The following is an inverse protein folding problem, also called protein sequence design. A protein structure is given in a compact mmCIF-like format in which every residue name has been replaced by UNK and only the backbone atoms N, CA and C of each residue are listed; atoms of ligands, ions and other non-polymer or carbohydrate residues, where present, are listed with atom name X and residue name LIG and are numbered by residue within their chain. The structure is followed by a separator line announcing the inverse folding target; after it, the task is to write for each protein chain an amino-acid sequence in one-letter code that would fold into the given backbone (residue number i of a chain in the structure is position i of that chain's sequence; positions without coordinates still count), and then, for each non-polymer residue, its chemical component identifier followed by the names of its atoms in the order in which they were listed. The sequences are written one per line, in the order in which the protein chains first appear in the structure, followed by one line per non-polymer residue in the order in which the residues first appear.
data_IF_252651965207
#
_entry.id   IF_252651965207
#
_cell.length_a   1.000
_cell.length_b   1.000
_cell.length_c   1.000
_cell.angle_alpha   90.00
_cell.angle_beta   90.00
_cell.angle_gamma   90.00
#
_symmetry.space_group_name_H-M   'P 1'
#
loop_
_entity.id
_entity.type
_entity.pdbx_description
1 polymer ?
#
# COMPACT_ATOMS: atom_id res chain seq x y z
N UNK A 1 3.08 -3.94 30.22
CA UNK A 1 3.16 -2.31 28.96
C UNK A 1 2.21 -2.80 27.92
N UNK A 2 0.89 -1.46 27.73
CA UNK A 2 0.01 -1.91 26.52
C UNK A 2 0.77 -2.18 25.23
N UNK A 3 0.79 -2.75 24.65
CA UNK A 3 0.27 -3.11 22.94
C UNK A 3 0.48 -1.70 22.31
N UNK A 4 1.10 -1.21 21.52
CA UNK A 4 0.65 -0.09 20.32
C UNK A 4 -0.40 -0.88 19.59
N UNK A 5 -1.76 -0.08 19.23
CA UNK A 5 -2.21 -0.38 18.13
C UNK A 5 -1.89 -0.15 16.98
N UNK A 6 -2.20 -1.33 16.15
CA UNK A 6 -2.35 -1.19 14.65
C UNK A 6 -2.54 0.31 14.08
N UNK A 7 -1.63 0.94 13.06
CA UNK A 7 -2.71 2.26 12.39
C UNK A 7 -3.92 1.29 11.60
N UNK A 8 -5.06 2.35 11.38
CA UNK A 8 -6.09 2.38 10.67
C UNK A 8 -5.41 1.44 9.85
N UNK A 9 -4.84 1.79 9.02
CA UNK A 9 -4.40 1.45 7.66
C UNK A 9 -3.12 0.56 7.40
N UNK A 10 -2.60 -0.93 8.39
CA UNK A 10 -1.27 -1.24 8.52
C UNK A 10 -0.84 -1.38 7.66
N UNK A 11 0.44 -1.05 7.16
CA UNK A 11 1.41 -1.54 5.45
C UNK A 11 2.53 -2.55 6.05
N UNK A 12 2.56 -3.73 4.99
CA UNK A 12 3.58 -4.78 5.47
C UNK A 12 4.72 -4.09 5.30
N UNK A 13 4.93 -3.11 4.10
CA UNK A 13 6.17 -2.88 3.56
C UNK A 13 6.67 -1.63 4.68
N UNK A 14 5.80 -0.46 5.23
CA UNK A 14 5.94 0.22 6.13
C UNK A 14 6.77 -0.74 7.06
N UNK A 15 6.33 -1.73 7.94
CA UNK A 15 6.88 -2.37 9.03
C UNK A 15 7.65 -3.35 8.80
N UNK A 16 7.82 -3.46 7.59
CA UNK A 16 9.62 -3.86 7.45
C UNK A 16 10.27 -3.50 7.03
N UNK A 17 10.27 -1.95 6.57
CA UNK A 17 11.26 -0.22 6.79
C UNK A 17 11.32 -0.24 8.34
N UNK A 18 10.57 -0.16 8.93
CA UNK A 18 10.50 0.09 10.70
C UNK A 18 11.11 -0.78 11.13
N UNK A 19 11.21 -1.87 10.77
CA UNK A 19 12.52 -3.54 11.52
C UNK A 19 13.23 -3.17 11.04
N UNK A 20 13.95 -2.11 9.58
CA UNK A 20 15.44 -2.32 9.41
C UNK A 20 15.55 -1.49 9.77
N UNK A 21 15.10 -0.33 9.97
CA UNK A 21 15.75 0.85 10.73
C UNK A 21 15.58 0.81 11.85
N UNK A 22 14.54 -0.08 13.24
CA UNK A 22 15.22 -0.40 14.23
C UNK A 22 16.68 -1.31 14.23
N UNK A 23 16.92 -1.83 13.61
CA UNK A 23 18.27 -2.61 13.13
C UNK A 23 19.12 -1.91 13.29
N UNK A 24 19.50 -1.35 11.99
CA UNK A 24 19.92 0.37 12.38
C UNK A 24 20.27 1.33 12.91
N UNK A 25 19.33 1.22 14.46
CA UNK A 25 19.69 2.00 15.50
C UNK A 25 19.94 1.38 16.48
N UNK A 26 19.54 -0.11 16.53
CA UNK A 26 20.19 -0.75 17.42
C UNK A 26 20.82 -2.25 16.88
N UNK A 27 22.29 -1.96 16.86
CA UNK A 27 23.14 -3.31 15.93
C UNK A 27 22.71 -4.09 17.09
N UNK A 28 22.61 -3.92 18.47
CA UNK A 28 22.40 -5.28 19.18
C UNK A 28 21.30 -6.03 18.91
N UNK A 29 20.19 -5.45 18.57
CA UNK A 29 19.50 -6.66 18.17
C UNK A 29 20.20 -8.32 17.37
N UNK A 30 21.08 -7.72 16.59
CA UNK A 30 22.04 -9.23 15.58
C UNK A 30 21.77 -9.15 14.82
N UNK A 31 20.37 -9.72 14.87
CA UNK A 31 19.56 -10.21 12.87
C UNK A 31 18.04 -9.00 12.69
N UNK A 32 17.86 -9.03 11.65
CA UNK A 32 16.52 -8.54 11.00
C UNK A 32 15.67 -9.40 11.74
N UNK A 33 15.63 -10.82 11.40
CA UNK A 33 14.80 -11.86 12.68
C UNK A 33 14.24 -10.88 13.94
N UNK A 34 14.96 -10.78 14.56
CA UNK A 34 15.33 -10.43 15.93
C UNK A 34 14.06 -8.65 16.13
N UNK A 35 15.24 -7.98 15.10
CA UNK A 35 14.01 -6.63 15.12
C UNK A 35 12.71 -6.78 14.20
N UNK A 36 12.73 -7.56 13.85
CA UNK A 36 10.96 -8.10 13.25
C UNK A 36 10.14 -8.69 14.31
N UNK A 37 11.15 -9.55 15.57
CA UNK A 37 9.88 -9.95 16.10
C UNK A 37 10.10 -8.72 17.02
N UNK A 38 11.02 -7.91 17.75
CA UNK A 38 10.54 -6.76 18.36
C UNK A 38 9.28 -5.61 17.89
N UNK A 39 9.41 -5.89 16.97
CA UNK A 39 8.24 -4.98 16.35
C UNK A 39 6.94 -6.03 16.19
N UNK A 40 6.77 -7.28 16.25
CA UNK A 40 5.69 -7.65 16.22
C UNK A 40 5.38 -8.10 18.00
N UNK A 41 6.04 -7.86 18.67
CA UNK A 41 5.89 -7.60 20.19
C UNK A 41 5.51 -6.27 20.33
N UNK A 42 5.69 -5.11 19.85
CA UNK A 42 5.39 -4.03 19.66
C UNK A 42 3.53 -3.50 19.83
N UNK A 43 3.36 -4.34 18.81
CA UNK A 43 2.08 -4.40 18.46
C UNK A 43 1.66 -5.31 18.79
N UNK A 44 2.24 -6.50 19.92
CA UNK A 44 0.90 -7.13 20.56
C UNK A 44 1.05 -8.54 19.61
N UNK A 45 1.83 -8.87 19.02
CA UNK A 45 1.88 -10.13 18.37
C UNK A 45 3.10 -11.17 18.53
N UNK A 46 2.58 -12.17 18.64
CA UNK A 46 3.46 -13.38 19.59
C UNK A 46 4.79 -13.69 18.23
N UNK A 47 4.71 -12.86 16.93
CA UNK A 47 5.58 -13.53 16.03
C UNK A 47 5.17 -12.64 14.64
N UNK A 48 6.83 -12.28 13.81
CA UNK A 48 6.49 -11.18 12.67
C UNK A 48 5.33 -11.94 11.67
N UNK A 49 5.25 -13.46 11.78
CA UNK A 49 4.07 -14.24 10.77
C UNK A 49 2.91 -13.66 11.43
N UNK A 50 2.44 -13.90 12.54
CA UNK A 50 1.02 -13.73 13.11
C UNK A 50 0.86 -12.04 12.57
N UNK A 51 1.50 -10.95 12.78
CA UNK A 51 1.49 -9.73 12.42
C UNK A 51 1.24 -9.69 10.99
N UNK A 52 2.08 -10.05 10.30
CA UNK A 52 1.52 -10.14 8.46
C UNK A 52 0.12 -10.54 8.41
N UNK A 53 0.09 -12.09 9.12
CA UNK A 53 -0.95 -12.59 8.61
C UNK A 53 -2.92 -11.68 9.22
N UNK A 54 -2.50 -11.04 10.22
CA UNK A 54 -3.45 -9.60 10.29
C UNK A 54 -3.29 -8.61 9.55
N UNK A 55 -2.06 -8.09 9.86
CA UNK A 55 -2.46 -6.99 8.12
C UNK A 55 -2.66 -7.15 7.34
N UNK A 56 -2.87 -9.18 6.58
CA UNK A 56 -3.32 -9.23 4.89
C UNK A 56 -4.62 -9.32 5.35
N UNK A 57 -5.05 -9.61 6.51
CA UNK A 57 -6.50 -9.76 6.68
C UNK A 57 -6.80 -8.30 6.43
N UNK A 58 -6.59 -7.42 7.61
CA UNK A 58 -7.25 -5.91 7.26
C UNK A 58 -7.49 -5.52 6.20
N UNK A 59 -6.44 -5.26 5.14
CA UNK A 59 -5.97 -5.08 4.15
C UNK A 59 -7.15 -5.75 3.10
N UNK A 60 -7.56 -6.87 3.40
CA UNK A 60 -8.38 -7.60 2.81
C UNK A 60 -9.94 -6.90 3.21
N UNK A 61 -10.35 -6.40 4.35
CA UNK A 61 -11.49 -6.28 4.74
C UNK A 61 -11.59 -4.99 4.82
N UNK A 62 -10.93 -3.79 4.60
CA UNK A 62 -11.02 -2.48 4.71
C UNK A 62 -10.77 -2.25 3.02
N UNK A 63 -12.26 -1.69 2.82
CA UNK A 63 -11.63 -1.12 1.24
C UNK A 63 -11.14 0.23 1.31
N UNK A 64 -10.07 0.57 1.06
CA UNK A 64 -9.31 1.87 1.31
C UNK A 64 -9.85 3.03 0.32
N UNK A 65 -11.45 3.12 0.69
CA UNK A 65 -11.62 4.05 -0.67
C UNK A 65 -11.37 5.26 -0.19
N UNK A 66 -10.31 5.81 -1.40
CA UNK A 66 -9.94 7.29 -1.22
C UNK A 66 -11.27 8.04 -1.11
N UNK A 67 -11.66 9.14 -0.92
CA UNK A 67 -12.67 9.65 -1.01
C UNK A 67 -12.93 10.78 -2.01
N UNK A 68 -14.18 9.85 -2.97
CA UNK A 68 -14.48 10.57 -4.48
C UNK A 68 -14.44 11.54 -4.79
N UNK A 69 -13.44 12.75 -5.04
CA UNK A 69 -14.10 14.35 -5.16
C UNK A 69 -15.08 14.73 -5.56
N UNK A 70 -16.26 15.38 -5.69
CA UNK A 70 -17.16 15.66 -6.34
C UNK A 70 -17.00 16.33 -7.74
N UNK A 71 -15.86 17.38 -7.91
CA UNK A 71 -15.56 17.57 -9.31
C UNK A 71 -15.26 16.42 -10.26
N UNK A 72 -15.36 14.72 -9.45
CA UNK A 72 -15.59 13.93 -10.67
C UNK A 72 -16.44 13.17 -10.50
N UNK A 73 -17.44 14.10 -10.38
CA UNK A 73 -19.12 13.17 -10.52
C UNK A 73 -19.65 12.99 -11.78
N UNK A 74 -18.54 12.80 -12.72
CA UNK A 74 -19.08 12.04 -14.11
C UNK A 74 -18.47 10.89 -14.38
N UNK A 75 -19.33 10.06 -15.77
CA UNK A 75 -18.68 9.05 -16.07
C UNK A 75 -17.04 8.87 -16.60
N UNK A 76 -16.28 9.73 -17.00
CA UNK A 76 -14.97 9.97 -17.07
C UNK A 76 -14.51 10.27 -15.64
N UNK A 77 -14.85 11.39 -15.14
CA UNK A 77 -13.88 10.98 -13.42
C UNK A 77 -14.01 9.74 -13.00
N UNK A 78 -15.02 9.16 -13.17
CA UNK A 78 -15.05 7.92 -12.25
C UNK A 78 -13.76 6.87 -13.16
N UNK A 79 -13.57 6.62 -14.54
CA UNK A 79 -12.03 6.14 -15.12
C UNK A 79 -11.39 6.53 -14.45
N UNK A 80 -11.05 7.79 -14.26
CA UNK A 80 -9.88 8.51 -13.70
C UNK A 80 -9.74 7.84 -12.43
N UNK A 81 -10.89 8.35 -11.65
CA UNK A 81 -11.45 7.60 -10.25
C UNK A 81 -10.97 6.09 -9.61
N UNK A 82 -11.10 5.06 -10.40
CA UNK A 82 -11.40 4.10 -10.20
C UNK A 82 -9.74 3.44 -10.52
N UNK A 83 -8.37 4.32 -11.71
CA UNK A 83 -7.43 3.66 -11.82
C UNK A 83 -6.52 4.36 -10.67
N UNK A 84 -6.80 5.80 -9.99
CA UNK A 84 -6.36 6.20 -8.73
C UNK A 84 -6.51 5.64 -7.23
N UNK A 85 -7.52 4.91 -7.47
CA UNK A 85 -8.15 3.91 -6.00
C UNK A 85 -7.57 2.59 -6.80
N UNK A 86 -7.90 2.00 -7.83
CA UNK A 86 -6.84 0.45 -7.80
C UNK A 86 -5.18 0.74 -7.40
N UNK A 87 -4.48 2.21 -7.99
CA UNK A 87 -3.54 2.13 -7.50
C UNK A 87 -3.15 2.04 -6.36
N UNK A 88 -4.38 3.07 -5.27
CA UNK A 88 -3.92 3.19 -3.77
C UNK A 88 -3.77 2.08 -3.05
N UNK A 89 -4.85 0.82 -3.51
CA UNK A 89 -5.28 -0.91 -3.19
C UNK A 89 -4.27 -0.96 -2.94
N UNK A 90 -3.92 -1.31 -4.52
CA UNK A 90 -2.98 -1.84 -5.11
C UNK A 90 -3.75 -3.40 -5.84
N UNK A 91 -4.96 -2.77 -6.05
CA UNK A 91 -5.35 -4.01 -7.12
C UNK A 91 -5.01 -3.93 -8.07
N UNK A 92 -4.11 -4.77 -8.36
CA UNK A 92 -3.54 -5.11 -9.81
C UNK A 92 -4.19 -5.37 -10.94
N UNK A 93 -5.43 -6.53 -10.60
CA UNK A 93 -5.85 -7.01 -11.31
C UNK A 93 -7.48 -5.64 -12.12
N UNK A 94 -8.32 -5.20 -11.25
CA UNK A 94 -8.76 -3.93 -11.55
C UNK A 94 -7.92 -3.12 -12.34
N UNK A 95 -6.59 -2.75 -11.92
CA UNK A 95 -5.57 -1.65 -12.83
C UNK A 95 -5.66 -2.70 -13.94
N UNK A 96 -5.33 -3.62 -14.16
CA UNK A 96 -4.91 -4.22 -15.60
C UNK A 96 -5.92 -4.28 -16.50
N UNK A 97 -7.34 -4.45 -15.97
CA UNK A 97 -8.56 -3.97 -16.54
C UNK A 97 -8.67 -3.35 -16.88
N UNK A 98 -8.47 -2.15 -16.40
CA UNK A 98 -8.67 -0.89 -16.62
C UNK A 98 -7.60 0.00 -18.02
N UNK A 99 -6.31 -1.02 -17.86
CA UNK A 99 -5.36 -0.34 -18.74
C UNK A 99 -5.47 -0.87 -20.27
N UNK A 100 -5.94 -2.13 -20.13
CA UNK A 100 -5.99 -2.94 -20.88
C UNK A 100 -7.67 -2.01 -22.18
N UNK A 101 -8.19 -1.64 -21.71
CA UNK A 101 -9.41 -0.81 -21.93
C UNK A 101 -9.23 0.67 -22.35
N UNK A 102 -7.94 1.45 -21.68
CA UNK A 102 -7.90 2.51 -21.74
C UNK A 102 -6.13 2.58 -21.71
N UNK A 103 -5.37 2.75 -22.25
CA UNK A 103 -3.63 2.25 -21.58
C UNK A 103 -2.84 3.71 -21.56
N UNK A 104 -4.22 5.16 -21.39
CA UNK A 104 -3.50 6.47 -21.52
C UNK A 104 -3.84 6.69 -19.43
N UNK A 105 -4.85 5.64 -19.05
CA UNK A 105 -4.93 5.89 -17.59
C UNK A 105 -3.60 5.75 -16.65
N UNK A 106 -2.84 5.18 -17.45
CA UNK A 106 -1.47 4.67 -16.66
C UNK A 106 -0.87 5.75 -16.32
N UNK A 107 -1.46 7.21 -17.01
CA UNK A 107 -1.02 8.75 -16.79
C UNK A 107 -2.29 9.38 -16.45
N UNK A 108 -3.12 8.12 -15.59
CA UNK A 108 -4.66 9.17 -14.36
C UNK A 108 -4.14 10.02 -13.62
N UNK A 109 -4.93 11.04 -13.01
CA UNK A 109 -3.29 11.88 -12.30
C UNK A 109 -4.92 12.86 -12.05
N UNK A 110 -4.91 13.27 -10.32
CA UNK A 110 -5.95 14.13 -9.92
C UNK A 110 -4.68 15.24 -9.02
N UNK A 111 -5.10 16.36 -8.66
CA UNK A 111 -4.27 17.58 -9.13
C UNK A 111 -2.45 17.34 -9.41
N UNK A 112 -1.93 17.09 -9.86
CA UNK A 112 -0.76 16.58 -10.25
C UNK A 112 -0.42 15.53 -8.88
N UNK A 113 -1.16 14.23 -8.89
CA UNK A 113 -1.14 13.26 -8.24
C UNK A 113 -1.14 11.77 -9.35
N UNK A 114 -0.74 11.47 -10.03
CA UNK A 114 -0.79 10.44 -10.77
C UNK A 114 -0.96 9.01 -10.21
N UNK A 115 -1.31 8.00 -10.86
CA UNK A 115 -1.71 6.85 -10.09
C UNK A 115 -0.46 6.16 -9.78
N UNK A 116 0.27 6.24 -10.80
CA UNK A 116 2.08 5.85 -10.11
C UNK A 116 2.36 6.32 -8.75
N UNK A 117 2.01 7.69 -8.29
CA UNK A 117 2.17 7.83 -6.83
C UNK A 117 1.56 7.34 -6.01
N UNK A 118 0.38 6.92 -5.98
CA UNK A 118 -0.36 6.39 -4.96
C UNK A 118 -0.15 4.83 -4.97
N UNK A 119 0.29 4.33 -5.63
CA UNK A 119 1.25 2.70 -5.71
C UNK A 119 2.22 2.94 -5.12
N UNK A 120 3.12 4.08 -5.35
CA UNK A 120 4.69 4.01 -4.63
C UNK A 120 4.23 4.76 -3.35
N UNK A 121 3.43 5.71 -2.54
CA UNK A 121 3.47 5.52 -1.29
C UNK A 121 2.86 4.99 -0.67
N UNK A 122 1.88 3.99 -1.33
CA UNK A 122 1.48 2.70 -0.34
C UNK A 122 2.22 1.20 -0.75
N UNK A 123 3.10 1.42 -1.52
CA UNK A 123 4.06 0.50 -1.75
C UNK A 123 3.57 -0.57 -2.62
N UNK A 124 2.86 -0.57 -3.32
CA UNK A 124 2.70 -1.42 -3.86
C UNK A 124 3.07 -2.21 -5.60
N UNK A 125 4.18 -2.27 -4.90
CA UNK A 125 5.01 -2.65 -6.28
C UNK A 125 4.43 -3.21 -7.67
N UNK A 126 4.26 -4.24 -7.38
CA UNK A 126 3.59 -4.95 -8.84
C UNK A 126 2.62 -3.52 -9.54
N UNK A 127 1.92 -3.12 -8.75
CA UNK A 127 0.54 -2.11 -9.51
C UNK A 127 2.40 -1.09 -10.64
N UNK A 128 3.38 -0.72 -8.94
CA UNK A 128 4.04 0.27 -9.69
C UNK A 128 4.60 0.06 -11.36
N UNK A 129 5.13 -1.43 -11.13
CA UNK A 129 5.76 -1.87 -12.40
C UNK A 129 4.58 -1.68 -13.52
N UNK A 130 3.43 -2.41 -13.16
CA UNK A 130 2.68 -2.20 -14.35
C UNK A 130 2.42 -0.76 -14.73
N UNK A 131 2.29 0.14 -13.82
CA UNK A 131 2.15 1.65 -14.41
C UNK A 131 3.43 1.98 -15.37
N UNK A 132 4.51 1.90 -15.07
CA UNK A 132 5.85 1.83 -15.70
C UNK A 132 5.74 1.52 -16.92
N UNK A 133 5.52 0.08 -17.43
CA UNK A 133 5.43 -0.22 -18.54
C UNK A 133 4.38 0.30 -19.54
N UNK A 134 3.32 1.19 -18.93
CA UNK A 134 2.01 1.79 -20.09
C UNK A 134 2.45 3.00 -19.92
N UNK A 135 3.60 3.73 -19.54
CA UNK A 135 3.51 4.94 -19.45
C UNK A 135 4.20 5.79 -20.45
N UNK A 136 4.71 5.17 -20.97
CA UNK A 136 5.42 5.39 -22.61
C UNK A 136 4.85 5.30 -24.16
#
# INVERSE_FOLDING_TARGET
MSARALPPRPNLNQLKRQAKELLRRQPQLGRLRDSRRTIAEEYGFASWDALRTRVESLVATVPTSMIKPPELDSEEGDIVWNALSASDDGDVDALRRLLERDARLSRAEYWYTPAIHFAVREGHMEAVQLLEHRSL
#
